data_IF_371699256038
#
_entry.id   IF_371699256038
#
_cell.length_a   1.000
_cell.length_b   1.000
_cell.length_c   1.000
_cell.angle_alpha   90.00
_cell.angle_beta   90.00
_cell.angle_gamma   90.00
#
_symmetry.space_group_name_H-M   'P 1'
#
loop_
_entity.id
_entity.type
_entity.pdbx_description
1 polymer ?
#
# COMPACT_ATOMS: atom_id res chain seq x y z
N UNK A 1 -4.36 -16.61 2.08
CA UNK A 1 -3.36 -14.89 2.81
C UNK A 1 -2.74 -15.72 4.07
N UNK A 2 -1.86 -14.86 3.55
CA UNK A 2 -0.35 -15.21 5.14
C UNK A 2 -1.10 -14.39 6.23
N UNK A 3 -0.69 -14.26 7.23
CA UNK A 3 -0.92 -13.79 8.52
C UNK A 3 -0.88 -12.24 8.26
N UNK A 4 -1.66 -11.53 9.28
CA UNK A 4 -2.17 -10.24 9.15
C UNK A 4 -0.41 -9.40 9.80
N UNK A 5 -0.35 -8.11 9.35
CA UNK A 5 0.67 -7.27 9.30
C UNK A 5 0.78 -7.61 11.22
N UNK A 6 -0.15 -7.14 11.94
CA UNK A 6 0.35 -7.04 13.24
C UNK A 6 0.44 -8.22 13.92
N UNK A 7 0.22 -9.66 13.49
CA UNK A 7 1.07 -10.37 13.77
C UNK A 7 2.69 -10.72 13.64
N UNK A 8 2.89 -10.56 12.06
CA UNK A 8 4.05 -10.29 11.31
C UNK A 8 5.33 -9.19 11.84
N UNK A 9 4.64 -8.01 12.14
CA UNK A 9 5.25 -7.14 13.20
C UNK A 9 5.92 -7.21 14.33
N UNK A 10 4.93 -8.29 15.32
CA UNK A 10 5.85 -8.87 16.52
C UNK A 10 7.03 -10.15 15.66
N UNK A 11 6.52 -10.93 14.93
CA UNK A 11 7.34 -12.03 14.67
C UNK A 11 8.55 -11.66 13.99
N UNK A 12 8.32 -10.43 12.83
CA UNK A 12 9.19 -10.72 11.76
C UNK A 12 10.02 -9.04 11.94
N UNK A 13 9.49 -8.24 12.25
CA UNK A 13 10.34 -6.86 12.38
C UNK A 13 10.81 -6.67 13.98
N UNK A 14 9.86 -6.75 15.20
CA UNK A 14 10.51 -6.50 16.56
C UNK A 14 11.25 -6.96 17.59
N UNK A 15 11.33 -8.12 16.37
CA UNK A 15 12.95 -9.02 17.14
C UNK A 15 14.21 -8.69 16.56
N UNK A 16 14.32 -7.83 16.03
CA UNK A 16 15.58 -6.79 15.73
C UNK A 16 15.66 -5.24 15.99
N UNK A 17 16.59 -5.40 17.04
CA UNK A 17 16.90 -4.16 18.07
C UNK A 17 17.21 -2.60 17.50
N UNK A 18 18.06 -2.82 15.59
CA UNK A 18 18.65 -2.07 15.50
C UNK A 18 16.79 -1.56 13.89
N UNK A 19 16.14 -1.49 13.88
CA UNK A 19 15.28 -1.15 13.38
C UNK A 19 14.47 0.32 13.80
N UNK A 20 14.93 1.19 12.82
CA UNK A 20 14.59 2.90 13.30
C UNK A 20 13.12 3.20 12.61
N UNK A 21 13.31 2.50 11.35
CA UNK A 21 12.13 3.24 10.61
C UNK A 21 11.66 1.86 9.84
N UNK A 22 9.98 1.98 9.50
CA UNK A 22 9.09 0.86 8.94
C UNK A 22 8.40 1.77 7.93
N UNK A 23 8.50 1.30 6.60
CA UNK A 23 7.79 1.46 5.40
C UNK A 23 6.31 0.76 5.23
N UNK A 24 5.82 1.07 5.22
CA UNK A 24 4.23 0.51 5.43
C UNK A 24 3.78 1.02 3.62
N UNK A 25 3.39 -0.05 3.39
CA UNK A 25 2.88 -0.43 2.16
C UNK A 25 1.79 -1.56 2.03
N UNK A 26 0.85 -1.60 2.27
CA UNK A 26 -0.32 -2.61 2.47
C UNK A 26 -1.54 -2.06 2.55
N UNK A 27 -2.45 -3.01 1.86
CA UNK A 27 -4.25 -2.70 1.88
C UNK A 27 -4.45 -2.80 0.17
N UNK A 28 -3.51 -2.80 -0.71
CA UNK A 28 -4.49 -2.97 -1.89
C UNK A 28 -5.06 -4.70 -1.78
N UNK A 29 -4.63 -5.49 -1.14
CA UNK A 29 -4.92 -6.80 -1.41
C UNK A 29 -6.72 -6.65 -0.48
N UNK A 30 -6.39 -6.21 0.63
CA UNK A 30 -7.94 -6.07 1.26
C UNK A 30 -8.69 -5.12 0.86
N UNK A 31 -8.47 -4.93 -0.42
CA UNK A 31 -9.42 -3.61 -0.73
C UNK A 31 -10.10 -4.47 -1.94
N UNK A 32 -8.92 -5.54 -3.00
CA UNK A 32 -9.49 -5.86 -4.15
C UNK A 32 -9.85 -6.98 -4.34
N UNK A 33 -8.90 -8.15 -3.48
CA UNK A 33 -9.12 -9.34 -3.16
C UNK A 33 -10.65 -9.78 -2.71
N UNK A 34 -12.01 -8.99 -1.94
CA UNK A 34 -13.01 -9.38 -1.71
C UNK A 34 -13.73 -9.45 -3.48
N UNK A 35 -14.53 -10.60 -3.37
CA UNK A 35 -15.69 -10.30 -4.48
C UNK A 35 -14.81 -11.45 -5.64
N UNK A 36 -13.37 -11.18 -5.60
CA UNK A 36 -12.83 -12.53 -6.54
C UNK A 36 -13.34 -13.49 -6.35
N UNK A 37 -12.91 -14.89 -7.98
CA UNK A 37 -13.15 -15.76 -7.20
C UNK A 37 -12.92 -16.82 -6.51
N UNK A 38 -11.26 -16.32 -5.82
CA UNK A 38 -11.38 -17.00 -4.19
C UNK A 38 -11.43 -16.26 -3.30
N UNK A 39 -12.54 -15.31 -3.09
CA UNK A 39 -13.24 -14.59 -1.45
C UNK A 39 -14.52 -13.99 -2.09
N UNK A 40 -15.18 -14.55 -2.85
CA UNK A 40 -16.74 -14.30 -3.57
C UNK A 40 -17.81 -13.77 -2.57
N UNK A 41 -17.86 -14.13 -1.69
CA UNK A 41 -18.50 -13.74 0.13
C UNK A 41 -18.01 -12.89 0.95
N UNK A 42 -16.74 -12.72 0.21
CA UNK A 42 -15.92 -11.63 1.58
C UNK A 42 -16.53 -10.49 1.13
N UNK A 43 -16.65 -9.28 1.93
CA UNK A 43 -16.91 -8.07 1.73
C UNK A 43 -15.82 -7.33 1.75
N UNK A 44 -15.77 -5.68 1.37
CA UNK A 44 -14.80 -5.21 0.82
C UNK A 44 -14.60 -4.57 2.94
N UNK A 45 -13.43 -4.20 2.90
CA UNK A 45 -13.74 -3.91 4.31
C UNK A 45 -14.12 -2.08 4.37
N UNK A 46 -14.41 -1.32 5.28
CA UNK A 46 -15.03 -0.03 5.61
C UNK A 46 -13.66 0.99 4.98
N UNK A 47 -13.64 1.68 5.42
CA UNK A 47 -12.55 3.21 5.19
C UNK A 47 -11.65 3.20 6.49
N UNK A 48 -12.92 3.20 7.60
CA UNK A 48 -12.92 3.27 9.07
C UNK A 48 -12.06 2.17 9.66
N UNK A 49 -12.26 0.61 8.64
CA UNK A 49 -11.72 -0.54 9.00
C UNK A 49 -10.22 -0.52 8.61
N UNK A 50 -9.82 -0.10 7.72
CA UNK A 50 -8.91 0.10 6.97
C UNK A 50 -7.88 1.51 7.75
N UNK A 51 -8.17 2.60 8.11
CA UNK A 51 -7.47 3.22 9.35
C UNK A 51 -7.37 3.00 10.61
N UNK A 52 -8.15 2.23 11.17
CA UNK A 52 -7.82 1.87 12.29
C UNK A 52 -6.72 0.84 12.14
N UNK A 53 -6.99 -0.08 11.43
CA UNK A 53 -5.78 -0.80 10.81
C UNK A 53 -4.09 -0.56 10.86
N UNK A 54 -3.86 0.78 9.85
CA UNK A 54 -2.89 1.81 10.04
C UNK A 54 -2.77 1.98 11.59
N UNK A 55 -3.44 2.43 11.87
CA UNK A 55 -3.13 3.33 12.95
C UNK A 55 -2.89 2.89 14.60
N UNK A 56 -3.25 1.36 14.49
CA UNK A 56 -2.97 0.35 14.92
C UNK A 56 -1.45 -0.23 14.66
N UNK A 57 -0.76 -0.35 13.53
CA UNK A 57 0.40 -0.30 12.84
C UNK A 57 1.36 0.62 13.40
N UNK A 58 1.09 1.68 13.03
CA UNK A 58 1.52 2.98 14.03
C UNK A 58 1.70 3.02 15.29
N UNK A 59 1.42 2.75 15.98
CA UNK A 59 1.02 2.63 17.71
C UNK A 59 1.80 1.39 17.81
N UNK A 60 1.79 0.00 17.53
CA UNK A 60 2.96 -0.80 18.14
C UNK A 60 4.16 -0.81 17.67
N UNK A 61 4.46 0.51 16.40
CA UNK A 61 5.85 0.32 15.88
C UNK A 61 6.18 1.35 17.25
N UNK A 62 5.26 2.82 16.94
CA UNK A 62 6.21 4.03 17.97
C UNK A 62 6.21 3.24 19.34
N UNK A 63 5.64 2.06 20.08
CA UNK A 63 5.88 1.45 21.22
C UNK A 63 7.74 1.05 21.66
N UNK A 64 8.29 0.82 20.46
CA UNK A 64 9.28 0.00 20.11
C UNK A 64 10.16 1.20 19.13
N UNK A 65 10.04 2.38 20.02
CA UNK A 65 10.58 3.59 19.02
C UNK A 65 10.59 3.70 17.70
N UNK A 66 9.93 3.30 16.66
CA UNK A 66 10.20 2.74 15.54
C UNK A 66 9.37 3.99 14.84
N UNK A 67 9.87 4.85 13.83
CA UNK A 67 9.44 5.41 13.21
C UNK A 67 8.76 5.18 11.87
N UNK A 68 7.54 5.38 10.70
CA UNK A 68 6.54 4.79 10.27
C UNK A 68 6.49 6.05 9.10
N UNK A 69 6.89 5.45 8.14
CA UNK A 69 6.84 6.31 6.88
C UNK A 69 5.29 5.14 6.28
N UNK A 70 4.25 6.20 6.06
CA UNK A 70 3.03 5.35 4.96
C UNK A 70 3.20 5.35 3.57
N UNK A 71 3.31 4.67 2.67
CA UNK A 71 3.30 4.61 1.14
C UNK A 71 2.00 4.51 1.16
N UNK A 72 1.77 5.36 -0.21
CA UNK A 72 0.46 5.66 -0.91
C UNK A 72 0.42 4.16 -1.69
N UNK A 73 -0.87 3.68 -1.67
CA UNK A 73 -1.28 2.56 -2.81
C UNK A 73 -1.48 2.81 -4.05
N UNK A 74 -0.23 2.00 -5.02
CA UNK A 74 -0.89 2.02 -6.15
C UNK A 74 -2.04 2.02 -7.08
N UNK A 75 -2.10 2.99 -8.08
CA UNK A 75 -3.27 2.85 -9.34
C UNK A 75 -3.22 1.24 -9.78
N UNK A 76 -4.23 0.45 -10.01
CA UNK A 76 -4.35 -0.43 -10.50
C UNK A 76 -5.61 -1.02 -11.29
N UNK A 77 -5.72 0.03 -12.44
CA UNK A 77 -7.03 -0.18 -13.06
C UNK A 77 -6.74 -0.82 -14.34
N UNK A 78 -7.46 -2.20 -14.42
CA UNK A 78 -7.35 -3.28 -15.21
C UNK A 78 -6.35 -4.48 -14.75
N UNK A 79 -6.77 -4.36 -13.62
CA UNK A 79 -5.65 -5.15 -12.65
C UNK A 79 -5.93 -6.57 -13.65
N UNK A 80 -4.56 -7.61 -13.23
CA UNK A 80 -4.58 -8.83 -13.71
C UNK A 80 -5.97 -9.53 -14.74
N UNK A 81 -5.88 -9.24 -15.57
CA UNK A 81 -7.04 -8.86 -16.96
C UNK A 81 -6.67 -10.77 -17.47
N UNK A 82 -7.98 -10.89 -17.67
CA UNK A 82 -8.57 -12.59 -18.69
C UNK A 82 -7.49 -13.59 -17.78
N UNK A 83 -7.69 -13.43 -16.27
CA UNK A 83 -7.46 -13.97 -15.48
C UNK A 83 -8.47 -14.45 -14.44
N UNK A 84 -8.91 -15.41 -13.36
CA UNK A 84 -9.77 -15.81 -12.63
C UNK A 84 -9.70 -14.51 -11.38
N UNK A 85 -8.82 -13.52 -11.68
CA UNK A 85 -8.55 -12.36 -10.53
C UNK A 85 -8.90 -10.90 -11.42
N UNK A 86 -9.91 -11.32 -12.73
CA UNK A 86 -10.43 -9.86 -13.92
C UNK A 86 -11.12 -9.10 -13.34
N UNK A 87 -11.87 -9.57 -11.79
CA UNK A 87 -12.89 -8.42 -11.36
C UNK A 87 -12.31 -7.62 -9.61
N UNK A 88 -10.22 -8.07 -10.05
CA UNK A 88 -9.57 -7.57 -8.81
C UNK A 88 -9.92 -6.34 -8.71
N UNK A 89 -9.66 -5.27 -9.78
CA UNK A 89 -9.95 -4.16 -10.08
C UNK A 89 -11.48 -3.72 -10.40
N UNK A 90 -12.13 -2.81 -9.55
CA UNK A 90 -13.11 -2.23 -9.71
C UNK A 90 -13.41 -0.85 -9.37
N UNK A 91 -14.27 0.08 -10.11
CA UNK A 91 -14.67 1.59 -9.49
C UNK A 91 -14.49 2.00 -8.16
N UNK A 92 -15.59 1.07 -7.46
CA UNK A 92 -15.66 1.34 -6.09
C UNK A 92 -14.37 1.28 -5.05
N UNK A 93 -13.92 0.01 -5.50
CA UNK A 93 -12.71 -0.17 -4.93
C UNK A 93 -11.72 0.91 -5.30
N UNK A 94 -11.64 1.16 -6.50
CA UNK A 94 -10.18 2.51 -6.41
C UNK A 94 -10.50 3.50 -5.64
N UNK A 95 -12.26 3.94 -5.91
CA UNK A 95 -12.70 5.17 -5.21
C UNK A 95 -12.10 4.94 -3.12
N UNK A 96 -12.04 3.72 -2.97
CA UNK A 96 -11.68 3.28 -1.45
C UNK A 96 -10.05 4.09 -1.55
N UNK A 97 -9.36 2.67 -2.12
CA UNK A 97 -8.42 2.84 -2.73
C UNK A 97 -7.60 4.76 -2.64
N UNK A 98 -8.38 5.50 -3.37
CA UNK A 98 -7.84 6.96 -3.50
C UNK A 98 -8.59 7.72 -1.63
N UNK A 99 -9.05 6.92 -1.48
CA UNK A 99 -9.64 7.25 0.09
C UNK A 99 -8.63 7.42 0.76
N UNK A 100 -7.91 6.03 1.01
CA UNK A 100 -7.11 5.59 1.63
C UNK A 100 -5.91 6.32 1.34
N UNK A 101 -5.69 6.58 0.16
CA UNK A 101 -4.13 7.24 -0.33
C UNK A 101 -4.41 9.13 -0.18
N UNK A 102 -5.45 9.59 0.18
CA UNK A 102 -6.04 10.82 0.37
C UNK A 102 -6.12 10.94 2.03
N UNK A 103 -6.05 10.16 2.68
CA UNK A 103 -5.84 10.15 4.11
C UNK A 103 -4.90 9.89 4.66
N UNK A 104 -3.81 8.99 3.85
CA UNK A 104 -2.11 8.90 4.00
C UNK A 104 -1.52 9.96 4.24
N UNK A 105 -1.83 11.14 2.94
CA UNK A 105 -0.98 11.78 2.90
C UNK A 105 -1.71 13.39 3.83
N UNK A 106 -2.72 12.83 4.43
CA UNK A 106 -3.30 14.50 5.28
C UNK A 106 -3.92 13.98 6.86
N UNK A 107 -3.80 12.50 7.33
CA UNK A 107 -4.07 12.45 8.48
C UNK A 107 -2.98 12.41 9.61
N UNK A 108 -1.77 12.76 9.27
CA UNK A 108 -0.91 13.60 10.06
C UNK A 108 -0.70 11.54 11.08
N UNK A 109 -0.98 10.41 10.57
CA UNK A 109 -1.25 9.24 11.13
C UNK A 109 0.39 8.99 11.39
N UNK A 110 1.24 8.72 10.06
CA UNK A 110 2.51 8.69 9.88
C UNK A 110 3.38 9.73 10.18
N UNK A 111 4.82 9.18 10.62
CA UNK A 111 5.59 10.42 10.84
C UNK A 111 6.71 11.09 9.17
N UNK A 112 5.78 10.51 8.09
CA UNK A 112 6.06 10.52 6.52
C UNK A 112 5.18 10.12 5.66
N UNK A 113 5.57 10.39 4.50
CA UNK A 113 4.91 10.11 3.18
C UNK A 113 5.66 9.47 2.13
N UNK A 114 5.52 8.08 1.93
CA UNK A 114 5.79 7.64 0.72
C UNK A 114 5.19 7.51 -0.49
N UNK A 115 5.17 9.03 -1.70
CA UNK A 115 3.70 9.15 -2.54
C UNK A 115 3.51 8.32 -3.97
N UNK A 116 3.74 7.04 -3.90
CA UNK A 116 3.85 5.82 -4.90
C UNK A 116 2.89 6.40 -5.81
N UNK A 117 1.52 6.84 -5.55
CA UNK A 117 0.28 6.50 -6.37
C UNK A 117 0.60 7.76 -7.38
N UNK A 118 1.29 8.85 -6.52
CA UNK A 118 2.00 10.01 -7.45
C UNK A 118 2.80 9.62 -8.31
N UNK A 119 4.03 9.12 -7.63
CA UNK A 119 5.51 8.59 -8.65
C UNK A 119 4.87 7.63 -10.05
N UNK A 120 4.24 7.05 -9.63
CA UNK A 120 3.84 5.61 -10.57
C UNK A 120 2.74 5.80 -11.43
N UNK A 121 1.69 6.87 -11.35
CA UNK A 121 0.44 6.75 -12.09
C UNK A 121 0.70 7.45 -12.95
N UNK A 122 0.05 6.64 -14.31
CA UNK A 122 -0.14 7.62 -15.76
C UNK A 122 -0.73 8.52 -15.47
N UNK A 123 0.14 10.02 -16.28
CA UNK A 123 -0.44 11.70 -16.41
C UNK A 123 -1.56 11.71 -16.86
N UNK A 124 -1.78 10.54 -18.06
CA UNK A 124 -3.48 10.44 -18.53
C UNK A 124 -4.33 9.60 -18.29
N UNK A 125 -4.28 8.86 -17.38
CA UNK A 125 -4.91 8.21 -17.24
C UNK A 125 -4.28 7.62 -15.53
N UNK A 126 -5.00 8.59 -14.62
CA UNK A 126 -4.17 8.34 -13.19
C UNK A 126 -4.84 7.51 -12.20
N UNK A 127 -5.47 6.57 -12.29
CA UNK A 127 -6.11 5.50 -11.90
C UNK A 127 -5.16 4.01 -12.34
N UNK A 128 -4.20 4.68 -13.42
CA UNK A 128 -3.75 3.20 -13.72
C UNK A 128 -2.28 3.50 -13.86
N UNK A 129 -1.38 2.32 -13.61
CA UNK A 129 0.28 2.16 -13.86
C UNK A 129 0.80 3.52 -15.09
N UNK A 130 1.83 3.93 -14.65
CA UNK A 130 2.33 4.72 -16.11
C UNK A 130 2.85 3.05 -16.71
N UNK A 131 2.45 3.14 -18.51
CA UNK A 131 3.26 1.79 -19.04
C UNK A 131 4.40 1.82 -19.11
N UNK A 132 5.39 2.52 -18.66
CA UNK A 132 7.04 2.54 -18.70
C UNK A 132 7.39 1.77 -17.32
N UNK A 133 6.22 2.07 -16.28
CA UNK A 133 6.29 1.44 -15.39
C UNK A 133 5.77 -0.63 -14.51
N UNK A 134 4.68 -0.27 -15.79
CA UNK A 134 3.90 -1.39 -15.81
C UNK A 134 4.38 -3.11 -15.93
N UNK A 135 4.40 -3.86 -15.24
CA UNK A 135 5.15 -5.48 -15.67
C UNK A 135 4.28 -5.93 -16.96
N UNK A 136 3.05 -5.66 -17.12
CA UNK A 136 1.81 -5.86 -18.39
C UNK A 136 0.97 -6.33 -17.78
N UNK A 137 0.57 -6.50 -16.23
CA UNK A 137 -0.42 -7.29 -14.99
C UNK A 137 -1.37 -5.69 -15.18
N UNK A 138 -1.14 -4.34 -14.99
CA UNK A 138 -1.39 -3.30 -14.54
C UNK A 138 -2.01 -3.24 -13.04
N UNK A 139 -0.98 -4.35 -12.54
CA UNK A 139 -0.79 -4.31 -11.22
C UNK A 139 0.53 -4.06 -10.47
N UNK A 140 1.36 -4.77 -10.77
CA UNK A 140 2.86 -4.76 -10.85
C UNK A 140 3.71 -3.90 -11.41
N UNK A 141 4.69 -3.35 -10.45
CA UNK A 141 5.93 -2.52 -10.91
C UNK A 141 6.75 -3.36 -11.59
N UNK A 142 7.04 -2.65 -12.87
CA UNK A 142 8.47 -3.95 -13.57
C UNK A 142 9.46 -3.44 -12.98
N UNK A 143 11.10 -3.76 -13.34
CA UNK A 143 12.08 -3.79 -12.84
C UNK A 143 12.26 -1.85 -12.68
N UNK A 144 11.84 -1.26 -13.85
CA UNK A 144 12.15 0.15 -14.08
C UNK A 144 10.91 0.82 -12.54
N UNK A 145 10.09 0.18 -12.81
CA UNK A 145 9.19 1.01 -11.32
C UNK A 145 9.69 0.45 -10.38
N UNK A 146 10.25 -0.62 -9.60
CA UNK A 146 11.08 -1.04 -8.69
C UNK A 146 11.87 -0.29 -8.51
N UNK A 147 12.83 0.26 -9.45
CA UNK A 147 13.75 0.92 -9.26
C UNK A 147 13.72 2.46 -8.90
N UNK A 148 12.43 2.98 -9.65
CA UNK A 148 11.47 4.24 -9.79
C UNK A 148 10.99 4.59 -8.04
N UNK A 149 10.50 3.23 -7.57
CA UNK A 149 9.73 3.36 -6.49
C UNK A 149 11.08 3.82 -5.31
N UNK A 150 12.04 3.26 -5.57
CA UNK A 150 13.49 3.03 -4.64
C UNK A 150 14.30 4.75 -4.67
N UNK A 151 14.19 5.32 -5.90
CA UNK A 151 14.98 6.76 -5.73
C UNK A 151 13.36 7.86 -5.22
N UNK A 152 11.83 7.81 -5.08
CA UNK A 152 10.89 7.95 -4.14
C UNK A 152 11.51 8.13 -2.84
N UNK A 153 12.60 7.40 -2.48
CA UNK A 153 13.03 7.29 -0.94
C UNK A 153 13.56 8.24 -0.81
N UNK A 154 13.42 9.22 0.11
CA UNK A 154 13.58 10.42 0.72
C UNK A 154 14.68 9.78 2.11
N UNK A 155 15.93 9.33 1.69
CA UNK A 155 17.25 8.95 2.71
C UNK A 155 16.83 9.82 4.13
N UNK A 156 16.54 11.09 3.80
CA UNK A 156 17.51 11.76 4.67
C UNK A 156 15.82 11.93 5.58
N UNK A 157 14.56 11.67 5.21
CA UNK A 157 13.35 11.51 6.10
C UNK A 157 13.43 9.83 6.31
N UNK A 158 14.07 8.92 6.29
CA UNK A 158 14.27 7.90 7.13
C UNK A 158 15.45 7.30 7.44
N UNK A 159 16.28 8.39 7.92
CA UNK A 159 17.97 8.57 8.90
C UNK A 159 17.49 9.34 9.70
N UNK A 160 16.58 10.06 9.83
CA UNK A 160 16.48 11.07 10.90
C UNK A 160 16.38 10.22 12.31
N UNK A 161 17.55 10.44 12.84
CA UNK A 161 17.17 9.73 14.55
C UNK A 161 16.50 10.63 15.53
#
# INVERSE_FOLDING_TARGET
>A
MGDSVLKRLNNEIFQYTDVKTLIVLIGINDISWPGTAFAPKQQIPSFEALTKGYQRVVNEAHKQGIQVIGATLLPFSGALPNTPLDNYYQPNKDQLRQRINHWIRTSHTFDGVLDLDEGLKDPKHPNRLNPIYDSGDHLHPNDRGNQHMAELVDLDQITKN
#
